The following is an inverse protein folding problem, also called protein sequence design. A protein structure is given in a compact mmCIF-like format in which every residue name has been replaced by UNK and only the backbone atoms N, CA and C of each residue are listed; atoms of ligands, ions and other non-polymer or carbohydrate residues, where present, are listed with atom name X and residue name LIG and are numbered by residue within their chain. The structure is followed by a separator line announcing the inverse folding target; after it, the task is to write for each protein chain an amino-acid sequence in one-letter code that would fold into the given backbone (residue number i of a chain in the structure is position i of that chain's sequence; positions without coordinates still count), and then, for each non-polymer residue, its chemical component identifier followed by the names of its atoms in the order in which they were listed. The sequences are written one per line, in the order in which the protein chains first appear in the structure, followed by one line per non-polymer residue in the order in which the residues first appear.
data_IF_484108860469
#
_entry.id   IF_484108860469
#
_cell.length_a   1.000
_cell.length_b   1.000
_cell.length_c   1.000
_cell.angle_alpha   90.00
_cell.angle_beta   90.00
_cell.angle_gamma   90.00
#
_symmetry.space_group_name_H-M   'P 1'
#
loop_
_entity.id
_entity.type
_entity.pdbx_description
1 polymer ?
#
# COMPACT_ATOMS: atom_id res chain seq x y z
N UNK A 1 3.87 6.94 -50.03
CA UNK A 1 4.41 7.80 -49.40
C UNK A 1 2.92 7.98 -47.79
N UNK A 2 2.74 7.28 -47.22
CA UNK A 2 1.89 7.73 -46.37
C UNK A 2 2.51 8.14 -44.94
N UNK A 3 1.75 9.33 -44.54
CA UNK A 3 2.20 9.94 -43.51
C UNK A 3 1.07 9.30 -42.79
N UNK A 4 1.77 8.88 -41.47
CA UNK A 4 0.80 7.86 -39.90
C UNK A 4 -0.60 9.26 -39.57
N UNK A 5 -1.38 8.67 -39.56
CA UNK A 5 -1.97 9.44 -37.89
C UNK A 5 -2.16 8.56 -37.02
N UNK A 6 -0.91 8.50 -35.77
CA UNK A 6 -0.74 8.12 -34.42
C UNK A 6 -2.13 8.92 -33.73
N UNK A 7 -2.94 8.52 -33.30
CA UNK A 7 -3.85 8.69 -31.83
C UNK A 7 -3.20 9.70 -30.86
N UNK A 8 -3.78 10.36 -30.43
CA UNK A 8 -3.50 11.40 -29.60
C UNK A 8 -2.95 10.29 -28.22
N UNK A 9 -2.44 10.13 -27.47
CA UNK A 9 -1.97 9.63 -25.72
C UNK A 9 -3.08 10.07 -24.92
N UNK A 10 -3.65 9.31 -24.40
CA UNK A 10 -4.72 9.76 -23.36
C UNK A 10 -3.70 10.81 -22.50
N UNK A 11 -4.23 11.41 -21.65
CA UNK A 11 -3.65 12.51 -20.71
C UNK A 11 -3.67 11.74 -19.64
N UNK A 12 -2.46 11.59 -19.45
CA UNK A 12 -2.08 11.04 -17.21
C UNK A 12 -2.85 12.31 -16.54
N UNK A 13 -3.68 12.08 -16.39
CA UNK A 13 -4.05 12.88 -15.08
C UNK A 13 -2.92 12.23 -13.78
N UNK A 14 -2.42 13.62 -13.71
CA UNK A 14 -1.82 13.36 -11.79
C UNK A 14 -2.30 13.11 -10.76
N UNK A 15 -1.77 11.93 -10.61
CA UNK A 15 -2.90 11.20 -9.71
C UNK A 15 -2.81 12.27 -8.41
N UNK A 16 -3.91 12.53 -7.48
CA UNK A 16 -3.86 13.66 -6.55
C UNK A 16 -2.64 13.21 -5.60
N UNK A 17 -1.95 14.20 -5.34
CA UNK A 17 -0.71 14.24 -4.18
C UNK A 17 -1.72 14.22 -3.00
N UNK A 18 -1.44 13.04 -2.62
CA UNK A 18 -2.99 12.63 -1.11
C UNK A 18 -1.70 14.11 -0.22
N UNK A 19 -3.02 14.47 0.16
CA UNK A 19 -2.60 15.88 0.99
C UNK A 19 -1.60 15.76 2.11
N UNK A 20 -1.07 16.24 2.06
CA UNK A 20 0.16 16.54 2.98
C UNK A 20 -0.67 17.03 4.46
N UNK A 21 -1.29 16.33 5.42
CA UNK A 21 -1.53 17.02 6.52
C UNK A 21 -0.03 17.03 7.36
N UNK A 22 0.44 18.25 7.15
CA UNK A 22 0.89 19.32 7.99
C UNK A 22 0.07 19.02 8.80
N UNK A 23 0.06 18.52 10.17
CA UNK A 23 -0.86 18.53 11.13
C UNK A 23 0.36 19.23 12.81
N UNK A 24 0.81 20.48 12.48
CA UNK A 24 1.11 20.77 13.68
C UNK A 24 1.38 20.51 15.11
N UNK A 25 2.55 20.36 15.42
CA UNK A 25 2.69 20.42 17.29
C UNK A 25 2.75 19.43 17.57
N UNK A 26 3.59 18.95 18.49
CA UNK A 26 3.70 18.91 19.84
C UNK A 26 3.39 17.54 21.22
N UNK A 27 4.90 17.13 21.52
CA UNK A 27 5.11 16.42 22.86
C UNK A 27 4.39 14.88 22.46
N UNK A 28 5.32 14.25 23.20
CA UNK A 28 6.01 14.31 24.26
C UNK A 28 7.57 12.97 23.85
N UNK A 29 8.61 14.00 24.47
CA UNK A 29 9.40 12.47 24.88
C UNK A 29 8.86 12.67 26.14
N UNK A 30 8.12 11.07 25.95
CA UNK A 30 8.24 10.16 27.05
C UNK A 30 9.64 9.13 26.50
N UNK A 31 10.74 9.60 28.01
CA UNK A 31 11.81 8.39 27.99
C UNK A 31 11.30 7.09 27.32
N UNK A 32 11.01 6.17 26.34
CA UNK A 32 11.19 5.40 25.70
C UNK A 32 12.09 4.30 26.35
N UNK A 33 11.89 3.75 27.43
CA UNK A 33 12.01 2.67 27.44
C UNK A 33 12.76 1.31 26.82
N UNK A 34 14.00 1.19 26.72
CA UNK A 34 14.51 0.29 25.72
C UNK A 34 13.82 -0.73 25.55
N UNK A 35 13.04 -1.39 26.42
CA UNK A 35 12.74 -2.87 26.68
C UNK A 35 11.27 -2.76 26.09
N UNK A 36 10.41 -1.56 26.24
CA UNK A 36 9.39 -1.63 25.51
C UNK A 36 9.43 -0.94 23.87
N UNK A 37 10.44 -0.41 23.56
CA UNK A 37 10.75 0.05 22.02
C UNK A 37 11.15 -1.67 21.48
N UNK A 38 11.88 -2.39 21.98
CA UNK A 38 12.40 -3.51 21.62
C UNK A 38 10.86 -4.56 21.04
N UNK A 39 10.04 -4.58 22.42
CA UNK A 39 8.31 -5.47 22.28
C UNK A 39 7.90 -4.75 21.32
N UNK A 40 7.90 -3.28 21.14
CA UNK A 40 6.84 -2.78 20.19
C UNK A 40 7.38 -3.01 18.90
N UNK A 41 9.31 -3.32 18.56
CA UNK A 41 9.41 -3.72 17.18
C UNK A 41 9.00 -4.99 16.96
N UNK A 42 9.64 -6.08 17.77
CA UNK A 42 8.49 -7.28 17.70
C UNK A 42 7.05 -7.19 17.44
N UNK A 43 6.22 -6.78 17.86
CA UNK A 43 4.99 -6.33 17.38
C UNK A 43 4.17 -6.41 15.97
N UNK A 44 5.42 -4.82 15.58
CA UNK A 44 5.12 -4.31 14.26
C UNK A 44 5.89 -5.69 13.16
N UNK A 45 6.79 -6.11 13.83
CA UNK A 45 7.40 -7.11 12.82
C UNK A 45 6.47 -8.33 12.08
N UNK A 46 5.49 -8.35 13.82
CA UNK A 46 4.46 -9.68 13.58
C UNK A 46 3.13 -9.16 12.47
N UNK A 47 3.27 -7.61 12.44
CA UNK A 47 2.52 -7.25 12.14
C UNK A 47 2.29 -7.19 10.65
N UNK A 48 3.85 -6.84 10.38
CA UNK A 48 4.10 -7.12 8.80
C UNK A 48 4.22 -8.47 8.07
N UNK A 49 4.46 -8.88 8.97
CA UNK A 49 4.48 -10.47 8.48
C UNK A 49 3.11 -11.67 8.07
N UNK A 50 1.77 -11.09 8.75
CA UNK A 50 0.50 -11.01 8.85
C UNK A 50 0.13 -10.43 7.66
N UNK A 51 0.57 -8.80 7.44
CA UNK A 51 0.13 -8.10 6.09
C UNK A 51 0.73 -9.04 4.59
N UNK A 52 1.54 -9.32 5.00
CA UNK A 52 2.52 -10.18 3.68
C UNK A 52 1.86 -11.29 3.52
N UNK A 53 1.41 -11.85 4.25
CA UNK A 53 0.69 -13.38 4.09
C UNK A 53 -0.91 -13.11 3.86
N UNK A 54 -1.84 -11.97 3.54
CA UNK A 54 -2.81 -11.12 3.89
C UNK A 54 -2.76 -11.06 2.30
N UNK A 55 -1.38 -10.17 1.67
CA UNK A 55 -1.17 -9.73 0.76
C UNK A 55 -0.74 -11.02 -0.68
N UNK A 56 -0.47 -11.93 0.03
CA UNK A 56 -0.29 -12.96 -0.85
C UNK A 56 -1.62 -13.63 -1.16
N UNK A 57 -2.42 -14.50 -0.25
CA UNK A 57 -3.09 -14.58 -0.02
C UNK A 57 -4.54 -13.82 -0.69
N UNK A 58 -4.87 -12.86 -0.95
CA UNK A 58 -5.76 -11.83 -1.84
C UNK A 58 -4.80 -11.47 -3.30
N UNK A 59 -3.92 -11.60 -3.00
CA UNK A 59 -3.01 -11.05 -4.58
C UNK A 59 -2.94 -12.67 -5.51
N UNK A 60 -2.97 -13.83 -5.05
CA UNK A 60 -2.71 -15.14 -5.62
C UNK A 60 -4.45 -15.41 -6.44
N UNK A 61 -5.48 -15.10 -5.43
CA UNK A 61 -6.62 -14.77 -6.35
C UNK A 61 -6.81 -13.99 -7.31
N UNK A 62 -6.26 -12.53 -7.37
CA UNK A 62 -6.17 -12.21 -8.40
C UNK A 62 -5.31 -12.29 -9.46
N UNK A 63 -4.62 -13.04 -9.99
CA UNK A 63 -3.40 -13.62 -10.69
C UNK A 63 -3.72 -13.48 -11.86
N UNK A 64 -4.98 -14.21 -12.34
CA UNK A 64 -5.72 -14.28 -13.78
C UNK A 64 -6.31 -13.00 -14.00
N UNK A 65 -6.24 -12.35 -13.16
CA UNK A 65 -7.14 -10.95 -13.94
C UNK A 65 -6.60 -9.83 -13.45
N UNK A 66 -5.22 -10.41 -13.49
CA UNK A 66 -4.34 -8.78 -13.27
C UNK A 66 -3.87 -8.20 -14.76
N UNK A 67 -4.75 -6.57 -14.70
CA UNK A 67 -4.23 -6.13 -15.98
C UNK A 67 -5.66 -5.99 -16.69
N UNK A 68 -6.15 -6.83 -16.37
CA UNK A 68 -7.45 -7.13 -17.26
C UNK A 68 -8.42 -6.04 -17.32
N UNK A 69 -9.54 -5.80 -18.29
CA UNK A 69 -10.31 -4.55 -18.30
C UNK A 69 -11.10 -5.64 -17.57
N UNK A 70 -12.47 -5.47 -16.62
CA UNK A 70 -13.83 -5.85 -16.40
C UNK A 70 -14.70 -5.49 -16.80
N UNK A 71 -14.59 -4.79 -17.83
CA UNK A 71 -15.73 -4.45 -18.61
C UNK A 71 -15.69 -5.02 -20.16
N UNK A 72 -16.62 -5.26 -20.88
CA UNK A 72 -16.50 -5.12 -22.18
C UNK A 72 -16.36 -4.33 -22.94
N UNK A 73 -16.37 -4.62 -24.56
CA UNK A 73 -16.31 -3.40 -25.40
C UNK A 73 -17.87 -2.51 -25.76
N UNK A 74 -18.54 -3.07 -25.00
CA UNK A 74 -19.82 -2.18 -24.85
C UNK A 74 -20.14 -1.50 -23.71
N UNK A 75 -19.59 -1.90 -22.64
CA UNK A 75 -19.48 -0.86 -21.22
C UNK A 75 -19.93 -1.46 -20.50
N UNK A 76 -20.46 -2.75 -20.29
CA UNK A 76 -21.26 -3.51 -19.50
C UNK A 76 -20.37 -4.51 -19.06
N UNK A 77 -20.48 -4.94 -17.37
CA UNK A 77 -20.06 -6.06 -16.68
C UNK A 77 -19.71 -7.49 -17.16
N UNK A 78 -18.99 -7.80 -17.20
CA UNK A 78 -18.23 -9.31 -17.81
C UNK A 78 -18.69 -10.36 -17.06
N UNK A 79 -19.75 -11.41 -17.87
CA UNK A 79 -20.28 -12.11 -17.41
C UNK A 79 -19.77 -13.04 -16.96
N UNK A 80 -18.15 -13.67 -17.16
CA UNK A 80 -17.45 -14.97 -17.09
C UNK A 80 -16.61 -14.91 -15.89
N UNK A 81 -16.88 -13.39 -14.94
CA UNK A 81 -16.17 -13.10 -13.78
C UNK A 81 -16.57 -12.33 -13.04
N UNK A 82 -16.73 -12.75 -11.92
CA UNK A 82 -17.43 -11.84 -10.65
C UNK A 82 -16.62 -10.17 -10.44
N UNK A 83 -17.37 -9.44 -10.96
CA UNK A 83 -16.91 -7.68 -11.33
C UNK A 83 -16.40 -7.23 -9.94
N UNK A 84 -17.48 -7.50 -9.31
CA UNK A 84 -17.63 -7.41 -7.91
C UNK A 84 -16.46 -7.72 -6.50
N UNK A 85 -16.40 -9.28 -6.84
CA UNK A 85 -15.84 -9.68 -6.32
C UNK A 85 -14.09 -8.90 -6.36
N UNK A 86 -13.83 -8.74 -7.79
CA UNK A 86 -12.59 -8.64 -8.24
C UNK A 86 -12.01 -7.06 -7.87
N UNK A 87 -13.04 -5.97 -8.19
CA UNK A 87 -13.06 -4.57 -7.37
C UNK A 87 -12.41 -4.87 -6.09
N UNK A 88 -13.21 -5.83 -5.11
CA UNK A 88 -13.07 -5.34 -3.29
C UNK A 88 -11.44 -5.73 -3.56
N UNK A 89 -11.37 -6.96 -3.97
CA UNK A 89 -9.90 -7.34 -3.74
C UNK A 89 -8.88 -6.53 -4.44
N UNK A 90 -8.98 -6.03 -5.58
CA UNK A 90 -7.77 -5.06 -6.35
C UNK A 90 -7.36 -4.31 -4.93
N UNK A 91 -9.15 -3.23 -5.04
CA UNK A 91 -9.20 -2.30 -3.65
C UNK A 91 -8.29 -2.54 -2.34
N UNK A 92 -8.55 -3.70 -1.52
CA UNK A 92 -7.68 -4.47 -0.69
C UNK A 92 -6.54 -4.62 -0.50
N UNK A 93 -6.16 -4.97 -2.21
CA UNK A 93 -4.49 -5.17 -2.14
C UNK A 93 -3.87 -3.62 -2.30
N UNK A 94 -4.48 -3.13 -2.89
CA UNK A 94 -3.84 -1.71 -2.43
C UNK A 94 -3.60 -1.13 -0.87
N UNK A 95 -5.10 -0.82 -0.11
CA UNK A 95 -4.82 -1.12 1.10
C UNK A 95 -3.91 -1.39 2.00
N UNK A 96 -3.68 -2.44 1.57
CA UNK A 96 -3.12 -3.37 2.32
C UNK A 96 -1.59 -3.47 2.18
N UNK A 97 -1.38 -3.45 0.88
CA UNK A 97 0.53 -2.59 0.61
C UNK A 97 0.13 -1.00 0.71
N UNK A 98 -0.39 -0.37 1.34
CA UNK A 98 -0.31 1.14 1.81
C UNK A 98 -0.24 0.66 3.27
N UNK A 99 -1.10 -0.15 3.68
CA UNK A 99 -0.90 -0.15 5.79
C UNK A 99 0.61 -0.95 6.09
N UNK A 100 0.89 -2.04 4.89
CA UNK A 100 2.65 -2.76 4.81
C UNK A 100 3.57 -1.91 4.52
N UNK A 101 3.27 -0.33 4.04
CA UNK A 101 4.11 0.48 3.64
C UNK A 101 4.40 1.09 4.94
N UNK A 102 3.27 1.36 5.74
CA UNK A 102 3.29 2.49 7.07
C UNK A 102 3.92 1.58 8.33
N UNK A 103 3.45 0.01 8.00
CA UNK A 103 4.07 -0.26 9.38
C UNK A 103 5.73 -0.33 9.27
N UNK A 104 6.43 -1.08 7.89
CA UNK A 104 7.50 -0.69 7.45
C UNK A 104 8.26 0.55 7.98
N UNK A 105 7.54 1.40 7.62
CA UNK A 105 7.95 2.98 8.00
C UNK A 105 8.23 3.19 9.22
N UNK A 106 7.17 2.65 10.26
CA UNK A 106 7.08 3.04 11.87
C UNK A 106 8.58 1.64 12.34
N UNK A 107 8.18 0.61 11.46
CA UNK A 107 9.73 -0.33 12.35
C UNK A 107 11.00 0.41 12.14
N UNK A 108 11.28 1.01 11.11
CA UNK A 108 12.31 2.19 10.43
C UNK A 108 12.60 3.42 11.85
N UNK A 109 11.33 3.84 12.37
CA UNK A 109 11.48 4.84 13.30
C UNK A 109 11.89 4.13 14.41
N UNK A 110 11.00 3.01 14.70
CA UNK A 110 11.03 2.69 16.19
C UNK A 110 12.78 1.89 16.09
N UNK A 111 13.43 1.79 15.06
CA UNK A 111 14.52 0.79 15.20
C UNK A 111 15.77 2.42 14.97
N UNK A 112 15.66 3.43 14.92
CA UNK A 112 16.37 4.16 14.99
C UNK A 112 16.41 4.75 16.11
N UNK A 113 15.60 4.55 16.98
CA UNK A 113 15.27 5.36 18.49
C UNK A 113 15.97 4.29 19.42
N UNK A 114 16.02 2.96 18.87
CA UNK A 114 16.81 2.50 19.95
C UNK A 114 18.13 2.03 19.68
N UNK A 115 18.44 2.81 18.84
CA UNK A 115 20.30 2.97 18.49
C UNK A 115 20.58 4.00 18.46
N UNK A 116 19.83 5.45 18.92
CA UNK A 116 19.70 6.43 19.23
C UNK A 116 20.10 6.43 20.75
N UNK A 117 19.21 5.79 21.23
CA UNK A 117 19.56 5.76 22.96
C UNK A 117 20.41 4.80 23.55
N UNK A 118 21.36 4.41 22.25
CA UNK A 118 22.25 3.29 22.74
C UNK A 118 23.87 4.16 22.50
N UNK A 119 23.54 5.32 21.72
CA UNK A 119 24.91 6.21 21.33
C UNK A 119 25.36 6.84 23.11
N UNK A 120 25.11 7.08 24.20
CA UNK A 120 25.26 7.97 25.17
C UNK A 120 26.07 6.55 25.86
#
# INVERSE_FOLDING_TARGET
MHAGFLPPRPAQFPRPRRRSFCLASRAMAAGDDEGNLRARFKELDKKRANLELEIEVVSSRLETTKGQKLVDDEGFPRDDVDVFAIRNDRAKVAQLHGDHKQVTQEIEAVMAKIFAGAKE
#
